data_IF_853322377517
#
_entry.id   IF_853322377517
#
_cell.length_a   1.000
_cell.length_b   1.000
_cell.length_c   1.000
_cell.angle_alpha   90.00
_cell.angle_beta   90.00
_cell.angle_gamma   90.00
#
_symmetry.space_group_name_H-M   'P 1'
#
loop_
_entity.id
_entity.type
_entity.pdbx_description
1 polymer ?
#
# COMPACT_ATOMS: atom_id res chain seq x y z
N UNK A 1 15.07 11.59 -17.22
CA UNK A 1 14.43 12.20 -16.46
C UNK A 1 13.82 11.14 -15.63
N UNK A 2 13.82 10.73 -14.66
CA UNK A 2 13.12 9.99 -13.70
C UNK A 2 12.09 10.67 -13.47
N UNK A 3 10.84 9.51 -14.15
CA UNK A 3 8.89 10.24 -13.95
C UNK A 3 8.80 10.05 -12.24
N UNK A 4 8.54 11.20 -11.82
CA UNK A 4 8.81 11.11 -10.44
C UNK A 4 6.81 11.16 -10.19
N UNK A 5 6.75 9.97 -9.08
CA UNK A 5 5.25 9.30 -9.27
C UNK A 5 4.32 10.84 -8.84
N UNK A 6 4.03 11.82 -9.71
CA UNK A 6 3.01 13.00 -9.67
C UNK A 6 2.35 12.96 -8.44
N UNK A 7 1.22 11.44 -8.67
CA UNK A 7 0.39 11.21 -7.58
C UNK A 7 -0.35 9.85 -8.15
N UNK A 8 -0.99 9.09 -7.23
CA UNK A 8 -1.23 7.66 -7.16
C UNK A 8 -2.53 8.04 -6.99
N UNK A 9 -3.27 7.05 -7.35
CA UNK A 9 -4.17 6.65 -7.20
C UNK A 9 -4.66 5.36 -6.11
N UNK A 10 -4.83 5.33 -4.76
CA UNK A 10 -4.64 4.15 -3.58
C UNK A 10 -6.27 4.10 -3.22
N UNK A 11 -6.67 2.55 -3.56
CA UNK A 11 -7.78 2.03 -3.09
C UNK A 11 -7.65 1.37 -2.12
N UNK A 12 -8.07 0.78 -0.59
CA UNK A 12 -7.88 -0.01 -0.32
C UNK A 12 -8.96 -1.00 0.61
N UNK A 13 -9.63 -1.86 0.38
CA UNK A 13 -10.65 -2.73 0.94
C UNK A 13 -10.34 -4.24 1.47
N UNK A 14 -11.29 -4.42 2.79
CA UNK A 14 -11.32 -5.94 3.51
C UNK A 14 -12.93 -5.96 2.76
N UNK A 15 -12.67 -7.90 3.41
CA UNK A 15 -14.19 -8.48 2.79
C UNK A 15 -15.48 -7.75 4.12
N UNK A 16 -14.75 -6.73 4.38
CA UNK A 16 -15.77 -6.17 5.31
C UNK A 16 -16.04 -4.20 5.28
N UNK A 17 -14.97 -3.85 4.80
CA UNK A 17 -14.97 -2.16 4.44
C UNK A 17 -14.24 -2.25 2.92
N UNK A 18 -15.02 -1.40 2.08
CA UNK A 18 -14.31 -0.86 1.35
C UNK A 18 -14.15 0.60 1.58
N UNK A 19 -12.65 1.32 1.52
CA UNK A 19 -12.27 2.87 2.10
C UNK A 19 -12.76 3.20 0.41
N UNK A 20 -12.95 3.01 -0.58
CA UNK A 20 -12.70 3.50 -1.70
C UNK A 20 -11.23 3.91 -2.20
N UNK A 21 -11.61 4.61 -3.78
CA UNK A 21 -10.12 5.19 -3.94
C UNK A 21 -9.88 6.45 -3.51
N UNK A 22 -8.88 6.73 -3.30
CA UNK A 22 -7.80 8.53 -2.31
C UNK A 22 -7.04 8.34 -3.53
N UNK A 23 -6.64 9.63 -3.93
CA UNK A 23 -5.60 10.47 -4.55
C UNK A 23 -4.47 10.73 -3.83
N UNK A 24 -3.49 10.38 -4.10
CA UNK A 24 -2.48 10.83 -2.79
C UNK A 24 -0.84 11.32 -3.65
N UNK A 25 -0.42 12.54 -3.12
CA UNK A 25 0.74 13.04 -3.83
C UNK A 25 2.08 12.54 -2.92
N UNK A 26 3.16 13.04 -3.26
CA UNK A 26 4.42 12.72 -3.00
C UNK A 26 4.42 13.41 -1.83
N UNK A 27 4.83 12.50 -0.44
CA UNK A 27 4.91 13.09 0.99
C UNK A 27 3.84 13.13 1.49
N UNK A 28 2.70 12.44 1.18
CA UNK A 28 1.31 12.46 1.78
C UNK A 28 1.46 11.03 2.44
N UNK A 29 0.48 10.50 3.31
CA UNK A 29 0.30 9.74 4.25
C UNK A 29 -0.89 9.23 3.96
N UNK A 30 -1.26 7.72 3.71
CA UNK A 30 -2.85 7.12 4.10
C UNK A 30 -2.38 6.02 5.27
N UNK A 31 -3.66 6.93 5.96
CA UNK A 31 -3.94 5.58 7.36
C UNK A 31 -5.55 5.39 7.16
N UNK A 32 -5.81 3.97 7.58
CA UNK A 32 -6.99 3.23 7.64
C UNK A 32 -7.09 2.62 9.24
N UNK A 33 -8.13 1.99 9.81
CA UNK A 33 -7.84 1.41 10.85
C UNK A 33 -8.29 0.02 10.03
N UNK A 34 -7.53 -1.20 10.31
CA UNK A 34 -7.35 -2.48 9.80
C UNK A 34 -8.24 -3.62 11.22
N UNK A 35 -9.03 -4.77 9.99
CA UNK A 35 -9.80 -5.76 11.33
C UNK A 35 -9.06 -6.57 11.26
N UNK A 36 -7.76 -6.70 12.05
CA UNK A 36 -7.17 -7.76 12.89
C UNK A 36 -7.32 -8.92 11.92
N UNK A 37 -8.33 -9.98 12.05
CA UNK A 37 -8.89 -11.29 11.74
C UNK A 37 -9.19 -10.90 9.90
N UNK A 38 -9.38 -10.01 9.58
CA UNK A 38 -9.63 -9.58 7.76
C UNK A 38 -8.23 -9.45 7.14
N UNK A 39 -8.22 -10.15 5.72
CA UNK A 39 -6.91 -9.30 5.17
C UNK A 39 -7.52 -8.28 4.49
N UNK A 40 -6.54 -7.44 4.47
CA UNK A 40 -6.75 -6.11 3.63
C UNK A 40 -5.46 -5.87 2.40
N UNK A 41 -6.15 -5.64 1.35
CA UNK A 41 -6.06 -5.58 0.14
C UNK A 41 -6.12 -3.75 -0.35
N UNK A 42 -5.11 -3.55 -1.24
CA UNK A 42 -5.04 -2.45 -1.47
C UNK A 42 -4.40 -2.58 -2.93
N UNK A 43 -5.08 -1.47 -3.90
CA UNK A 43 -4.20 -1.43 -5.20
C UNK A 43 -3.74 -0.01 -5.69
N UNK A 44 -3.00 0.13 -5.80
CA UNK A 44 -2.65 1.59 -6.73
C UNK A 44 -2.26 1.66 -8.32
N UNK A 45 -3.12 2.96 -8.66
CA UNK A 45 -2.71 2.86 -10.04
C UNK A 45 -1.83 4.35 -10.26
N UNK A 46 -1.02 4.59 -11.11
CA UNK A 46 -0.21 5.66 -11.49
C UNK A 46 -0.02 5.89 -13.02
N UNK A 47 -0.91 6.58 -13.56
CA UNK A 47 -0.72 6.41 -15.38
C UNK A 47 -0.97 5.21 -16.02
N UNK A 48 -0.14 4.52 -16.65
CA UNK A 48 -0.10 2.96 -16.64
C UNK A 48 0.05 1.79 -16.23
N UNK A 49 0.79 2.18 -14.62
CA UNK A 49 1.11 1.45 -13.47
C UNK A 49 0.10 1.14 -12.98
N UNK A 50 -0.33 -0.49 -12.83
CA UNK A 50 -0.43 -0.46 -11.75
C UNK A 50 -0.22 -1.76 -10.93
N UNK A 51 -0.32 -1.62 -9.30
CA UNK A 51 0.11 -2.51 -8.68
C UNK A 51 -0.80 -2.88 -7.69
N UNK A 52 -0.69 -3.91 -7.24
CA UNK A 52 -1.71 -4.65 -6.16
C UNK A 52 -1.13 -5.43 -4.55
N UNK A 53 -1.53 -5.08 -3.65
CA UNK A 53 -1.03 -5.97 -2.75
C UNK A 53 -1.81 -6.01 -1.28
N UNK A 54 -1.30 -7.37 -0.44
CA UNK A 54 -2.17 -7.54 0.77
C UNK A 54 -1.77 -6.64 2.06
N UNK A 55 -2.34 -5.40 1.92
CA UNK A 55 -2.11 -4.41 2.92
C UNK A 55 -1.82 -5.01 4.51
N UNK A 56 -2.67 -5.87 4.64
CA UNK A 56 -2.56 -6.18 6.13
C UNK A 56 -3.13 -8.07 5.64
N UNK A 57 -2.10 -8.71 6.63
CA UNK A 57 -2.54 -10.32 6.84
C UNK A 57 -2.21 -10.78 7.97
N UNK A 58 -3.27 -11.28 8.41
CA UNK A 58 -3.57 -11.90 9.82
C UNK A 58 -2.44 -12.73 10.40
N UNK A 59 -1.75 -13.20 9.67
CA UNK A 59 -0.70 -14.48 9.74
C UNK A 59 0.64 -13.82 9.28
N UNK A 60 0.84 -12.77 9.21
CA UNK A 60 2.05 -11.78 8.59
C UNK A 60 1.99 -10.71 9.73
N UNK A 61 1.27 -10.06 10.02
CA UNK A 61 0.99 -8.80 10.94
C UNK A 61 0.57 -8.77 12.02
N UNK A 62 -0.18 -9.88 12.63
CA UNK A 62 -0.70 -9.61 13.76
C UNK A 62 -0.59 -9.27 14.77
N UNK A 63 0.53 -9.18 15.35
CA UNK A 63 1.66 -9.27 16.52
C UNK A 63 2.09 -7.75 16.30
N UNK A 64 2.13 -6.63 15.12
CA UNK A 64 2.46 -5.89 14.97
C UNK A 64 1.64 -4.83 15.35
N UNK A 65 2.05 -3.61 16.19
CA UNK A 65 1.02 -2.50 15.97
C UNK A 65 0.66 -1.78 15.23
N UNK A 66 1.44 -1.36 14.36
CA UNK A 66 0.96 -0.61 12.85
C UNK A 66 2.16 -1.97 11.66
N UNK A 67 1.05 -1.53 10.45
CA UNK A 67 1.80 -1.97 9.40
C UNK A 67 1.99 -1.12 8.08
N UNK A 68 3.44 -0.56 7.81
CA UNK A 68 4.05 0.45 7.22
C UNK A 68 3.85 -0.31 5.36
N UNK A 69 3.57 0.78 4.65
CA UNK A 69 4.15 0.73 3.16
C UNK A 69 4.67 2.11 2.31
N UNK A 70 5.83 1.70 2.05
CA UNK A 70 6.23 3.10 1.61
C UNK A 70 6.14 2.55 -0.09
N UNK A 71 6.00 3.46 -1.07
CA UNK A 71 5.48 3.59 -2.26
C UNK A 71 7.02 4.48 -3.22
N UNK A 72 7.43 3.89 -4.00
CA UNK A 72 8.41 4.45 -4.78
C UNK A 72 8.03 3.87 -6.22
N UNK A 73 8.98 4.78 -7.34
CA UNK A 73 9.22 4.37 -8.38
C UNK A 73 9.46 2.51 -8.66
N UNK A 74 10.33 2.15 -7.78
CA UNK A 74 10.88 1.07 -8.01
C UNK A 74 10.15 0.17 -7.18
N UNK A 75 8.89 0.27 -6.41
CA UNK A 75 8.11 -0.56 -6.06
C UNK A 75 7.44 -0.63 -4.65
N UNK A 76 7.24 -1.11 -3.91
CA UNK A 76 6.64 -1.37 -2.67
C UNK A 76 7.00 -1.61 -1.57
N UNK A 77 7.31 -1.08 -0.53
CA UNK A 77 8.32 -1.68 0.58
C UNK A 77 7.45 -1.70 1.85
N UNK A 78 7.53 -2.97 2.39
CA UNK A 78 6.82 -3.25 4.06
C UNK A 78 7.80 -2.88 5.21
N UNK A 79 7.09 -2.21 6.10
CA UNK A 79 8.02 -2.28 6.97
C UNK A 79 6.97 -2.33 8.47
N UNK A 80 7.19 -2.91 9.59
CA UNK A 80 6.36 -3.12 11.21
C UNK A 80 7.30 -1.77 12.25
N UNK A 81 8.25 -1.09 11.73
CA UNK A 81 8.87 -0.41 12.99
C UNK A 81 8.67 1.36 12.28
N UNK A 82 8.27 1.32 10.60
CA UNK A 82 8.92 2.00 10.16
C UNK A 82 10.26 3.06 10.07
N UNK A 83 10.88 2.21 9.80
CA UNK A 83 12.52 2.28 9.70
C UNK A 83 13.11 1.18 8.78
N UNK A 84 13.01 0.06 9.39
CA UNK A 84 13.52 -1.32 8.09
C UNK A 84 12.02 -1.82 7.14
N UNK A 85 13.13 -1.43 6.19
CA UNK A 85 12.08 -1.26 4.91
C UNK A 85 12.32 -2.86 4.13
N UNK A 86 11.09 -3.56 3.82
CA UNK A 86 11.21 -4.73 2.70
C UNK A 86 10.86 -4.77 1.10
N UNK A 87 11.45 -4.76 0.05
CA UNK A 87 10.56 -4.66 -1.16
C UNK A 87 9.59 -5.82 -0.90
N UNK A 88 8.20 -5.71 -1.48
CA UNK A 88 7.18 -6.81 -1.08
C UNK A 88 6.74 -7.30 -2.62
N UNK A 89 6.84 -5.91 -3.68
CA UNK A 89 6.16 -5.88 -4.88
C UNK A 89 6.85 -4.63 -6.08
N UNK A 90 6.21 -4.71 -7.04
CA UNK A 90 6.63 -3.80 -8.24
C UNK A 90 5.47 -3.08 -9.05
N UNK A 91 5.71 -2.00 -9.33
CA UNK A 91 4.84 -1.73 -10.29
C UNK A 91 4.55 -2.72 -11.36
N UNK A 92 3.80 -3.09 -12.27
CA UNK A 92 3.21 -4.21 -13.07
C UNK A 92 3.04 -2.85 -14.48
N UNK A 93 3.19 -2.94 -15.49
CA UNK A 93 2.50 -1.93 -16.62
C UNK A 93 1.30 -2.97 -17.05
N UNK A 94 -0.08 -2.30 -17.44
CA UNK A 94 -0.90 -3.29 -17.97
C UNK A 94 -0.50 -3.36 -19.54
#
# INVERSE_FOLDING_TARGET
>A
MPRELQSIQLGCNSRYKDNGMHQLHVGEDYQFGVEEKALHFCEAISGRQIASWHAYQPRRDWNHKAVFWQVKENGFFLSWDNSSWVRKSIWQTE
#
